data_IF_154638862813
#
_entry.id   IF_154638862813
#
_cell.length_a   1.000
_cell.length_b   1.000
_cell.length_c   1.000
_cell.angle_alpha   90.00
_cell.angle_beta   90.00
_cell.angle_gamma   90.00
#
_symmetry.space_group_name_H-M   'P 1'
#
loop_
_entity.id
_entity.type
_entity.pdbx_description
1 polymer ?
#
# COMPACT_ATOMS: atom_id res chain seq x y z
N UNK A 1 -15.47 5.39 19.90
CA UNK A 1 -14.38 5.15 19.18
C UNK A 1 -13.70 4.20 19.94
N UNK A 2 -13.24 2.94 19.46
CA UNK A 2 -12.49 1.94 19.81
C UNK A 2 -10.92 2.38 20.02
N UNK A 3 -10.28 2.51 18.70
CA UNK A 3 -8.91 3.10 18.66
C UNK A 3 -8.20 4.47 19.54
N UNK A 4 -9.38 5.32 19.18
CA UNK A 4 -9.25 6.36 19.95
C UNK A 4 -10.32 7.20 21.09
N UNK A 5 -10.34 6.38 22.27
CA UNK A 5 -11.64 6.65 23.17
C UNK A 5 -11.67 7.92 23.51
N UNK A 6 -13.07 8.86 23.56
CA UNK A 6 -13.02 9.78 24.09
C UNK A 6 -12.03 11.64 23.75
N UNK A 7 -11.97 11.05 22.55
CA UNK A 7 -11.74 12.36 21.47
C UNK A 7 -12.86 13.37 20.58
N UNK A 8 -12.66 14.36 20.89
CA UNK A 8 -13.66 15.13 20.12
C UNK A 8 -13.28 15.76 19.00
N UNK A 9 -14.47 15.87 17.76
CA UNK A 9 -14.46 16.07 16.79
C UNK A 9 -12.85 17.24 15.76
N UNK A 10 -12.94 18.16 16.72
CA UNK A 10 -11.78 19.88 16.53
C UNK A 10 -10.39 18.74 17.11
N UNK A 11 -9.98 18.21 17.63
CA UNK A 11 -8.91 17.40 17.68
C UNK A 11 -8.59 16.53 16.42
N UNK A 12 -9.48 15.48 16.43
CA UNK A 12 -9.35 14.53 15.12
C UNK A 12 -9.50 15.47 13.99
N UNK A 13 -9.93 16.74 13.44
CA UNK A 13 -9.65 17.40 12.48
C UNK A 13 -8.40 18.00 12.32
N UNK A 14 -7.88 18.24 13.40
CA UNK A 14 -6.34 19.47 13.65
C UNK A 14 -5.59 18.07 13.65
N UNK A 15 -5.57 16.88 14.25
CA UNK A 15 -4.94 15.55 13.52
C UNK A 15 -5.16 15.11 12.11
N UNK A 16 -5.88 15.22 11.27
CA UNK A 16 -5.88 15.05 10.26
C UNK A 16 -5.16 16.13 9.31
N UNK A 17 -5.65 17.30 9.44
CA UNK A 17 -4.79 18.35 8.67
C UNK A 17 -3.18 18.36 9.18
N UNK A 18 -2.78 18.08 10.31
CA UNK A 18 -1.27 17.59 10.43
C UNK A 18 -1.09 16.47 10.09
N UNK A 19 -1.72 15.77 9.31
CA UNK A 19 -1.42 14.58 7.90
C UNK A 19 -1.36 15.07 6.89
N UNK A 20 -2.29 16.30 6.39
CA UNK A 20 -1.93 16.87 5.10
C UNK A 20 -0.83 17.83 5.15
N UNK A 21 -0.93 18.57 6.14
CA UNK A 21 0.01 19.68 5.76
C UNK A 21 2.02 19.02 6.24
N UNK A 22 2.06 18.11 6.55
CA UNK A 22 3.43 17.35 6.47
C UNK A 22 4.65 17.80 5.89
N UNK A 23 5.55 18.00 6.41
CA UNK A 23 6.02 18.61 5.51
C UNK A 23 7.07 17.78 4.30
N UNK A 24 7.48 16.50 4.83
CA UNK A 24 7.73 15.47 4.27
C UNK A 24 7.30 14.78 2.80
N UNK A 25 5.92 14.49 3.20
CA UNK A 25 5.05 13.81 1.89
C UNK A 25 3.43 13.60 3.26
N UNK A 26 2.80 14.22 2.06
CA UNK A 26 1.76 14.06 2.94
C UNK A 26 0.90 12.58 2.75
N UNK A 27 0.02 12.68 3.74
CA UNK A 27 -0.11 10.75 4.07
C UNK A 27 -1.79 11.11 3.77
N UNK A 28 -1.82 12.12 3.39
CA UNK A 28 -3.93 12.53 3.32
C UNK A 28 -3.93 13.60 3.07
N UNK A 29 -5.11 13.64 1.46
CA UNK A 29 -5.64 14.35 0.87
C UNK A 29 -6.91 14.97 1.32
N UNK A 30 -7.20 16.46 1.21
CA UNK A 30 -8.93 16.53 1.57
C UNK A 30 -9.96 16.83 -0.02
N UNK A 31 -10.45 15.86 0.10
CA UNK A 31 -11.34 15.83 -1.02
C UNK A 31 -12.82 16.61 -0.97
N UNK A 32 -13.24 16.90 -2.41
CA UNK A 32 -14.25 17.71 -2.84
C UNK A 32 -15.31 17.38 -1.74
N UNK A 33 -16.39 17.84 -1.42
CA UNK A 33 -17.42 17.98 -1.01
C UNK A 33 -18.36 17.55 -2.04
N UNK A 34 -19.08 16.38 -1.19
CA UNK A 34 -20.15 15.93 -2.11
C UNK A 34 -21.60 16.86 -2.24
N UNK A 35 -22.65 16.64 -2.98
CA UNK A 35 -23.56 17.68 -2.94
C UNK A 35 -24.27 17.52 -1.70
N UNK A 36 -25.56 17.97 -1.31
CA UNK A 36 -25.90 17.86 -0.06
C UNK A 36 -24.91 17.53 1.20
N UNK A 37 -23.45 17.84 1.49
CA UNK A 37 -22.65 17.54 2.49
C UNK A 37 -22.40 18.75 3.12
N UNK A 38 -22.32 18.88 4.42
CA UNK A 38 -21.41 19.96 5.04
C UNK A 38 -20.03 19.39 5.00
N UNK A 39 -19.68 18.54 5.74
CA UNK A 39 -18.27 18.36 6.26
C UNK A 39 -17.46 18.16 5.46
N UNK A 40 -16.24 17.68 5.33
CA UNK A 40 -14.91 17.43 4.33
C UNK A 40 -15.16 16.42 4.44
N UNK A 41 -14.29 15.92 3.17
CA UNK A 41 -13.58 14.33 3.51
C UNK A 41 -12.39 14.40 3.02
N UNK A 42 -11.99 13.54 3.44
CA UNK A 42 -10.10 12.89 3.48
C UNK A 42 -10.18 11.82 2.75
N UNK A 43 -8.93 11.31 2.44
CA UNK A 43 -8.62 10.14 1.16
C UNK A 43 -6.84 9.97 1.49
N UNK A 44 -6.56 8.54 1.69
CA UNK A 44 -5.44 8.38 2.21
C UNK A 44 -4.14 8.35 0.81
N UNK A 45 -3.31 8.91 0.97
CA UNK A 45 -2.25 8.36 -0.12
C UNK A 45 -0.95 7.50 0.04
N UNK A 46 -1.46 5.99 0.82
CA UNK A 46 -0.59 5.25 1.24
C UNK A 46 -0.91 4.42 -0.06
N UNK A 47 -1.79 4.02 -0.98
CA UNK A 47 -1.81 3.49 -2.31
C UNK A 47 -1.73 4.13 -3.09
N UNK A 48 -1.35 5.12 -3.18
CA UNK A 48 -1.05 5.90 -4.64
C UNK A 48 -1.70 7.28 -4.71
N UNK A 49 -2.05 8.21 -5.62
CA UNK A 49 -3.16 9.30 -5.79
C UNK A 49 -4.48 9.15 -5.54
N UNK A 50 -5.20 9.72 -4.93
CA UNK A 50 -6.64 9.74 -4.93
C UNK A 50 -7.10 10.09 -6.12
N UNK A 51 -8.14 9.72 -6.74
CA UNK A 51 -8.68 10.25 -8.82
C UNK A 51 -9.98 10.42 -7.68
N UNK A 52 -10.77 11.85 -8.02
CA UNK A 52 -11.87 11.94 -7.21
C UNK A 52 -12.80 11.43 -7.84
N UNK A 53 -13.00 11.00 -8.98
CA UNK A 53 -14.22 10.83 -9.87
C UNK A 53 -14.24 9.31 -9.91
N UNK A 54 -13.36 8.39 -9.48
CA UNK A 54 -13.48 7.14 -8.79
C UNK A 54 -14.57 6.74 -7.94
N UNK A 55 -15.09 7.76 -6.97
CA UNK A 55 -16.09 7.32 -5.60
C UNK A 55 -16.84 7.21 -5.92
N UNK A 56 -17.81 7.41 -7.02
CA UNK A 56 -19.18 7.11 -7.41
C UNK A 56 -19.16 5.79 -8.19
N UNK A 57 -18.01 5.15 -8.65
CA UNK A 57 -17.95 4.00 -8.70
C UNK A 57 -18.43 3.21 -7.84
N UNK A 58 -19.20 2.03 -7.99
CA UNK A 58 -19.46 1.06 -6.53
C UNK A 58 -17.85 0.75 -6.42
N UNK A 59 -17.36 0.04 -5.20
CA UNK A 59 -16.28 0.07 -4.79
C UNK A 59 -15.74 -1.71 -4.92
N UNK A 60 -14.21 -1.37 -5.82
CA UNK A 60 -14.28 -2.67 -6.64
C UNK A 60 -14.27 -4.01 -5.51
N UNK A 61 -14.93 -4.92 -5.66
CA UNK A 61 -15.04 -5.95 -4.89
C UNK A 61 -13.36 -6.01 -4.02
N UNK A 62 -13.85 -6.36 -2.52
CA UNK A 62 -12.36 -6.82 -2.25
C UNK A 62 -11.71 -7.77 -2.98
N UNK A 63 -10.06 -7.17 -3.47
CA UNK A 63 -9.27 -8.25 -3.64
C UNK A 63 -9.76 -9.76 -3.04
N UNK A 64 -10.09 -10.87 -4.37
CA UNK A 64 -10.53 -12.05 -3.80
C UNK A 64 -8.80 -12.82 -2.80
N UNK A 65 -9.30 -12.75 -1.87
CA UNK A 65 -8.02 -13.78 -1.08
C UNK A 65 -7.52 -14.59 -1.99
N UNK A 66 -6.00 -14.49 -1.56
CA UNK A 66 -4.91 -15.10 -2.66
C UNK A 66 -5.75 -16.46 -2.69
N UNK A 67 -5.85 -16.60 -4.03
CA UNK A 67 -6.13 -18.07 -3.90
C UNK A 67 -4.99 -18.98 -3.70
N UNK A 68 -5.51 -20.15 -3.06
CA UNK A 68 -4.68 -21.37 -2.84
C UNK A 68 -3.23 -21.37 -3.77
N UNK A 69 -4.03 -21.26 -5.22
CA UNK A 69 -3.56 -21.62 -6.64
C UNK A 69 -2.03 -20.33 -6.75
N UNK A 70 -2.57 -19.18 -6.65
CA UNK A 70 -1.38 -18.01 -7.02
C UNK A 70 -0.55 -17.91 -5.61
N UNK A 71 -0.98 -18.61 -4.33
CA UNK A 71 0.40 -18.61 -3.33
C UNK A 71 1.08 -19.79 -3.94
N UNK A 72 0.60 -20.91 -4.41
CA UNK A 72 1.38 -22.22 -4.57
C UNK A 72 2.39 -21.75 -6.23
N UNK A 73 1.94 -21.10 -6.87
CA UNK A 73 2.36 -20.86 -8.06
C UNK A 73 3.35 -19.60 -7.60
N UNK A 74 3.34 -18.79 -6.35
CA UNK A 74 4.49 -18.42 -5.99
C UNK A 74 5.23 -18.57 -5.57
N UNK A 75 5.32 -19.46 -4.57
CA UNK A 75 6.15 -20.60 -3.85
C UNK A 75 6.89 -21.31 -4.97
N UNK A 76 6.35 -21.88 -5.61
CA UNK A 76 6.78 -22.78 -6.93
C UNK A 76 8.02 -21.22 -7.88
N UNK A 77 7.72 -20.56 -8.05
CA UNK A 77 8.51 -19.74 -8.65
C UNK A 77 9.34 -18.89 -8.09
N UNK A 78 9.33 -18.69 -6.37
CA UNK A 78 10.66 -18.42 -5.66
C UNK A 78 11.13 -19.33 -5.59
N UNK A 79 10.52 -20.68 -5.36
CA UNK A 79 11.74 -22.02 -5.38
C UNK A 79 12.89 -21.99 -6.52
N UNK A 80 11.66 -21.87 -7.74
CA UNK A 80 12.90 -21.86 -8.70
C UNK A 80 13.82 -20.88 -9.29
N UNK A 81 13.62 -19.80 -8.51
CA UNK A 81 14.64 -18.39 -8.81
C UNK A 81 15.53 -18.82 -7.53
N UNK A 82 15.46 -19.27 -6.32
CA UNK A 82 16.59 -19.71 -5.17
C UNK A 82 17.39 -20.61 -6.03
N UNK A 83 16.75 -21.65 -6.36
CA UNK A 83 17.89 -22.61 -7.36
C UNK A 83 18.64 -22.10 -8.16
N UNK A 84 18.23 -21.30 -8.99
CA UNK A 84 19.02 -20.47 -10.29
C UNK A 84 19.68 -19.65 -9.57
N UNK A 85 19.28 -18.75 -8.58
CA UNK A 85 20.84 -18.21 -7.83
C UNK A 85 21.53 -19.06 -7.17
N UNK A 86 21.80 -20.27 -6.47
CA UNK A 86 22.50 -20.57 -6.10
C UNK A 86 23.63 -21.70 -7.13
N UNK A 87 22.63 -21.97 -8.29
CA UNK A 87 23.49 -22.67 -8.92
C UNK A 87 24.34 -21.12 -10.03
N UNK A 88 23.76 -20.03 -9.93
CA UNK A 88 24.86 -19.11 -10.24
C UNK A 88 25.94 -18.68 -9.45
N UNK A 89 25.67 -18.52 -8.16
CA UNK A 89 26.70 -18.02 -7.49
C UNK A 89 27.75 -19.61 -6.89
N UNK A 90 27.41 -21.04 -7.37
CA UNK A 90 28.31 -21.79 -7.60
C UNK A 90 29.55 -21.90 -8.64
N UNK A 91 28.59 -21.13 -10.33
CA UNK A 91 29.40 -21.14 -11.42
C UNK A 91 30.54 -19.78 -11.37
N UNK A 92 30.12 -18.55 -10.17
CA UNK A 92 30.75 -17.60 -9.93
C UNK A 92 31.86 -18.40 -9.36
N UNK A 93 31.87 -18.93 -8.47
CA UNK A 93 33.20 -19.28 -7.12
C UNK A 93 33.76 -20.13 -8.12
N UNK A 94 33.21 -20.94 -9.23
CA UNK A 94 33.83 -22.08 -9.67
C UNK A 94 34.83 -21.02 -10.49
N UNK A 95 34.41 -20.23 -11.21
CA UNK A 95 35.30 -19.30 -12.69
C UNK A 95 36.09 -18.71 -11.41
N UNK A 96 35.88 -18.04 -10.50
CA UNK A 96 36.46 -16.94 -9.47
C UNK A 96 38.36 -17.81 -9.17
N UNK A 97 38.09 -18.82 -9.05
CA UNK A 97 38.75 -20.26 -8.57
C UNK A 97 39.62 -20.46 -9.80
N UNK A 98 39.31 -20.14 -10.80
CA UNK A 98 40.52 -20.25 -12.18
C UNK A 98 41.12 -19.09 -12.11
N UNK A 99 41.03 -17.92 -11.48
CA UNK A 99 41.70 -17.09 -12.07
C UNK A 99 42.63 -16.60 -10.46
N UNK A 100 42.69 -17.54 -9.72
CA UNK A 100 43.47 -17.50 -8.01
C UNK A 100 44.54 -18.57 -8.32
#
# INVERSE_FOLDING_TARGET
>A
ARLVPGEDAERIEAAIEGLVDRPSTPLVARLPRRPGQKEARYGHLLSGEVHHDAEDAPAPPPPPAPSSDRLAALEQATQELRNEVSDLRAQLEAFRKQFE
#
